data_IF_223523962139
#
_entry.id   IF_223523962139
#
_cell.length_a   1.000
_cell.length_b   1.000
_cell.length_c   1.000
_cell.angle_alpha   90.00
_cell.angle_beta   90.00
_cell.angle_gamma   90.00
#
_symmetry.space_group_name_H-M   'P 1'
#
loop_
_entity.id
_entity.type
_entity.pdbx_description
1 polymer ?
#
# COMPACT_ATOMS: atom_id res chain seq x y z
N UNK A 1 33.97 52.76 16.27
CA UNK A 1 35.07 51.48 15.46
C UNK A 1 35.20 50.92 16.47
N UNK A 2 34.52 49.63 16.42
CA UNK A 2 34.02 48.34 15.26
C UNK A 2 32.34 47.77 14.87
N UNK A 3 31.69 47.87 14.04
CA UNK A 3 30.82 46.91 13.28
C UNK A 3 30.41 45.84 13.80
N UNK A 4 29.89 45.70 13.59
CA UNK A 4 28.20 45.13 13.03
C UNK A 4 28.47 43.13 12.40
N UNK A 5 27.78 42.64 13.16
CA UNK A 5 26.74 41.34 12.81
C UNK A 5 25.55 40.71 13.26
N UNK A 6 24.65 41.00 12.89
CA UNK A 6 23.78 40.59 11.99
C UNK A 6 23.26 39.36 12.57
N UNK A 7 21.83 38.55 12.27
CA UNK A 7 21.64 37.49 11.60
C UNK A 7 21.05 36.68 13.20
N UNK A 8 19.90 36.97 13.75
CA UNK A 8 19.29 35.81 14.68
C UNK A 8 18.29 35.30 13.91
N UNK A 9 17.95 35.64 12.30
CA UNK A 9 17.13 34.85 11.25
C UNK A 9 17.47 33.37 11.41
N UNK A 10 16.90 32.11 11.54
CA UNK A 10 16.80 31.16 11.28
C UNK A 10 16.60 30.27 12.74
N UNK A 11 15.51 28.91 12.69
CA UNK A 11 15.27 28.25 11.94
C UNK A 11 14.02 28.02 12.34
N UNK A 12 12.93 28.18 11.46
CA UNK A 12 11.02 27.54 11.21
C UNK A 12 11.92 25.96 10.67
N UNK A 13 11.61 25.08 12.04
CA UNK A 13 11.93 23.42 11.70
C UNK A 13 11.06 23.50 10.17
N UNK A 14 11.71 22.56 9.03
CA UNK A 14 10.97 22.33 7.92
C UNK A 14 9.89 21.28 8.28
N UNK A 15 8.68 22.04 8.17
CA UNK A 15 7.51 21.02 8.96
C UNK A 15 7.06 19.78 7.73
N UNK A 16 8.02 20.10 6.54
CA UNK A 16 7.49 18.66 5.52
C UNK A 16 8.14 17.53 6.26
N UNK A 17 9.88 18.00 7.17
CA UNK A 17 10.24 17.00 6.80
C UNK A 17 10.47 16.04 8.22
N UNK A 18 9.24 16.60 9.05
CA UNK A 18 8.84 16.12 10.05
C UNK A 18 7.87 15.54 9.75
N UNK A 19 6.67 15.79 9.13
CA UNK A 19 5.59 14.83 8.08
C UNK A 19 5.50 13.47 7.84
N UNK A 20 7.25 13.69 7.16
CA UNK A 20 7.93 12.35 7.08
C UNK A 20 8.00 11.05 8.33
N UNK A 21 8.30 11.79 9.39
CA UNK A 21 8.21 11.21 10.50
C UNK A 21 7.25 10.78 11.50
N UNK A 22 5.88 10.79 11.12
CA UNK A 22 4.71 10.49 11.15
C UNK A 22 4.50 9.08 11.08
N UNK A 23 4.18 8.18 12.08
CA UNK A 23 3.74 7.07 12.17
C UNK A 23 2.74 6.74 11.51
N UNK A 24 1.22 7.35 11.38
CA UNK A 24 0.21 7.40 10.64
C UNK A 24 0.49 7.54 8.84
N UNK A 25 1.48 8.38 9.19
CA UNK A 25 1.88 8.91 7.03
C UNK A 25 2.49 7.71 6.65
N UNK A 26 3.50 6.47 7.75
CA UNK A 26 3.97 5.73 7.21
C UNK A 26 2.73 4.54 6.98
N UNK A 27 1.90 4.41 7.59
CA UNK A 27 0.76 3.25 7.48
C UNK A 27 -0.26 3.32 6.59
N UNK A 28 -0.55 4.58 6.20
CA UNK A 28 -1.62 4.83 4.99
C UNK A 28 -0.19 4.27 3.90
N UNK A 29 0.80 5.10 3.96
CA UNK A 29 1.41 4.37 2.51
C UNK A 29 1.38 2.98 2.65
N UNK A 30 1.65 2.18 3.17
CA UNK A 30 2.20 0.74 3.09
C UNK A 30 0.89 0.46 2.87
N UNK A 31 -0.39 0.79 4.00
CA UNK A 31 -2.04 0.50 3.15
C UNK A 31 -2.41 1.09 1.31
N UNK A 32 -1.52 1.68 0.88
CA UNK A 32 -1.73 2.26 -0.28
C UNK A 32 -0.55 1.17 -1.64
N UNK A 33 0.21 1.01 -1.19
CA UNK A 33 1.63 -0.07 -1.44
C UNK A 33 0.80 -1.50 -1.42
N UNK A 34 -0.13 -2.05 -0.47
CA UNK A 34 -0.32 -3.39 -0.06
C UNK A 34 -1.86 -3.71 -1.26
N UNK A 35 -2.62 -2.47 -1.67
CA UNK A 35 -3.55 -2.40 -2.66
C UNK A 35 -2.85 -2.36 -4.27
N UNK A 36 -2.16 -1.54 -4.11
CA UNK A 36 -0.76 -1.69 -5.55
C UNK A 36 -0.39 -2.71 -5.84
N UNK A 37 -0.45 -4.03 -4.63
CA UNK A 37 0.29 -5.09 -5.11
C UNK A 37 -0.80 -6.07 -5.26
N UNK A 38 -1.84 -5.75 -4.38
CA UNK A 38 -2.85 -6.50 -4.58
C UNK A 38 -3.54 -6.65 -6.03
N UNK A 39 -3.63 -5.11 -6.73
CA UNK A 39 -4.55 -4.98 -7.92
C UNK A 39 -3.70 -5.74 -9.38
N UNK A 40 -2.00 -6.07 -8.70
CA UNK A 40 -1.50 -6.57 -10.07
C UNK A 40 -1.43 -7.78 -9.55
N UNK A 41 -1.62 -8.51 -8.46
CA UNK A 41 -1.87 -10.27 -8.64
C UNK A 41 -3.67 -9.95 -8.63
N UNK A 42 -4.24 -9.74 -8.43
CA UNK A 42 -5.91 -9.48 -8.86
C UNK A 42 -5.40 -9.68 -10.85
N UNK A 43 -4.80 -8.35 -11.23
CA UNK A 43 -5.16 -8.53 -12.63
C UNK A 43 -4.52 -9.79 -13.67
N UNK A 44 -3.09 -10.17 -12.97
CA UNK A 44 -2.73 -11.29 -13.54
C UNK A 44 -3.76 -12.54 -13.14
N UNK A 45 -3.97 -13.01 -12.13
CA UNK A 45 -4.89 -14.18 -11.60
C UNK A 45 -6.30 -14.11 -12.94
N UNK A 46 -6.82 -12.83 -12.58
CA UNK A 46 -7.95 -12.82 -13.20
C UNK A 46 -7.84 -12.80 -14.44
N UNK A 47 -7.15 -12.35 -15.28
CA UNK A 47 -6.89 -13.00 -16.92
C UNK A 47 -6.21 -14.20 -17.30
N UNK A 48 -5.59 -15.04 -16.01
CA UNK A 48 -5.46 -16.60 -15.91
C UNK A 48 -6.95 -17.39 -15.98
N UNK A 49 -7.53 -16.72 -15.61
CA UNK A 49 -8.97 -17.40 -14.88
C UNK A 49 -9.73 -17.00 -16.00
N UNK A 50 -9.81 -15.99 -16.65
CA UNK A 50 -10.41 -15.92 -18.00
C UNK A 50 -10.18 -16.45 -19.39
N UNK A 51 -8.58 -17.10 -19.08
CA UNK A 51 -8.17 -17.14 -20.53
C UNK A 51 -8.36 -18.94 -20.11
N UNK A 52 -8.25 -19.44 -18.81
CA UNK A 52 -8.93 -20.62 -18.38
C UNK A 52 -10.49 -21.06 -19.32
N UNK A 53 -11.07 -20.26 -18.42
CA UNK A 53 -12.73 -20.35 -18.40
C UNK A 53 -13.00 -20.30 -20.08
N UNK A 54 -12.51 -19.30 -20.72
CA UNK A 54 -12.47 -19.53 -22.65
C UNK A 54 -12.62 -20.85 -23.40
N UNK A 55 -11.31 -21.37 -22.59
CA UNK A 55 -11.07 -22.89 -23.22
C UNK A 55 -11.81 -23.92 -23.36
N UNK A 56 -13.05 -23.42 -22.15
CA UNK A 56 -13.98 -24.74 -21.84
C UNK A 56 -15.31 -24.19 -22.32
N UNK A 57 -15.31 -23.06 -22.94
CA UNK A 57 -16.29 -22.36 -24.08
C UNK A 57 -16.28 -21.07 -23.80
N UNK A 58 -16.95 -19.91 -25.13
CA UNK A 58 -16.80 -18.77 -24.81
C UNK A 58 -18.12 -18.33 -23.67
N UNK A 59 -17.08 -17.47 -22.55
CA UNK A 59 -17.99 -16.64 -21.54
C UNK A 59 -18.81 -15.47 -22.36
N UNK A 60 -20.25 -15.60 -21.47
CA UNK A 60 -21.22 -14.09 -22.05
C UNK A 60 -20.45 -13.10 -20.78
N UNK A 61 -20.64 -12.01 -21.26
CA UNK A 61 -20.60 -10.82 -21.03
C UNK A 61 -20.43 -10.72 -19.48
N UNK A 62 -21.84 -11.43 -19.04
CA UNK A 62 -22.60 -11.49 -17.80
C UNK A 62 -21.73 -12.12 -16.80
N UNK A 63 -21.38 -13.79 -17.24
CA UNK A 63 -20.57 -14.40 -16.55
C UNK A 63 -18.74 -13.93 -16.48
N UNK A 64 -18.48 -12.93 -17.34
CA UNK A 64 -17.12 -12.36 -17.48
C UNK A 64 -17.17 -11.40 -15.71
N UNK A 65 -18.38 -10.33 -16.09
CA UNK A 65 -18.39 -9.48 -15.13
C UNK A 65 -18.46 -10.55 -13.60
N UNK A 66 -19.40 -11.27 -13.69
CA UNK A 66 -19.09 -12.11 -12.19
C UNK A 66 -17.90 -12.59 -12.05
N UNK A 67 -17.15 -13.07 -12.74
CA UNK A 67 -15.77 -13.11 -12.34
C UNK A 67 -15.09 -12.30 -11.97
N UNK A 68 -15.15 -11.19 -12.36
CA UNK A 68 -14.68 -9.85 -12.20
C UNK A 68 -15.33 -9.51 -10.92
N UNK A 69 -16.39 -9.31 -10.33
CA UNK A 69 -16.84 -8.84 -8.93
C UNK A 69 -16.39 -9.97 -8.19
N UNK A 70 -15.91 -11.20 -8.25
CA UNK A 70 -15.80 -12.16 -7.38
C UNK A 70 -14.27 -11.75 -7.08
N UNK A 71 -13.40 -11.58 -8.32
CA UNK A 71 -12.23 -11.12 -7.96
C UNK A 71 -11.81 -9.80 -7.04
N UNK A 72 -12.90 -8.99 -7.57
CA UNK A 72 -12.67 -7.83 -6.53
C UNK A 72 -12.96 -8.32 -4.80
N UNK A 73 -13.93 -8.86 -4.71
CA UNK A 73 -14.69 -9.33 -3.42
C UNK A 73 -13.74 -9.99 -2.83
N UNK A 74 -12.67 -10.93 -3.27
CA UNK A 74 -11.78 -11.49 -2.90
C UNK A 74 -10.73 -11.02 -2.21
N UNK A 75 -10.09 -10.11 -3.37
CA UNK A 75 -9.08 -8.82 -2.71
C UNK A 75 -9.56 -7.99 -1.73
N UNK A 76 -10.79 -7.36 -1.67
CA UNK A 76 -11.44 -6.51 -0.26
C UNK A 76 -11.46 -7.39 0.71
N UNK A 77 -11.85 -9.00 0.88
CA UNK A 77 -12.21 -9.54 2.12
C UNK A 77 -10.46 -9.69 2.58
N UNK A 78 -9.68 -10.48 1.49
CA UNK A 78 -8.33 -10.23 1.75
C UNK A 78 -7.47 -9.29 2.32
N UNK A 79 -7.59 -8.14 1.93
CA UNK A 79 -7.32 -6.82 2.65
C UNK A 79 -7.87 -6.23 3.68
N UNK A 80 -8.79 -6.85 4.02
CA UNK A 80 -9.52 -5.78 5.22
C UNK A 80 -9.13 -6.48 6.50
N UNK A 81 -8.47 -7.54 7.42
CA UNK A 81 -7.68 -7.91 7.91
C UNK A 81 -6.46 -6.87 8.24
N UNK A 82 -5.17 -6.97 7.14
CA UNK A 82 -4.17 -6.47 7.37
C UNK A 82 -4.34 -4.69 7.47
N UNK A 83 -4.89 -4.10 6.44
CA UNK A 83 -5.40 -3.26 6.64
C UNK A 83 -5.82 -2.50 7.90
N UNK A 84 -6.89 -3.10 8.46
CA UNK A 84 -7.54 -2.76 9.45
C UNK A 84 -6.42 -2.95 10.97
N UNK A 85 -5.21 -3.92 10.98
CA UNK A 85 -4.42 -4.20 11.87
C UNK A 85 -3.17 -2.82 11.43
N UNK A 86 -3.08 -2.19 10.77
CA UNK A 86 -2.45 -0.94 10.00
C UNK A 86 -3.16 0.10 11.06
N UNK A 87 -4.09 0.43 10.62
CA UNK A 87 -4.70 1.27 11.40
C UNK A 87 -5.05 1.65 12.97
N UNK A 88 -4.85 0.30 13.15
CA UNK A 88 -5.10 0.38 14.78
C UNK A 88 -3.85 -0.52 15.11
N UNK A 89 -2.80 0.05 14.66
CA UNK A 89 -1.17 0.04 15.76
C UNK A 89 -1.07 1.33 16.11
N UNK A 90 -1.62 1.45 17.35
CA UNK A 90 -1.40 2.52 18.43
C UNK A 90 0.24 2.95 18.95
N UNK A 91 0.90 2.28 18.23
CA UNK A 91 2.73 2.75 18.49
C UNK A 91 2.72 3.37 17.80
N UNK A 92 3.84 3.87 18.59
CA UNK A 92 4.40 5.36 17.69
C UNK A 92 5.66 4.63 16.91
N UNK A 93 6.03 3.55 17.01
CA UNK A 93 7.37 2.77 16.03
C UNK A 93 6.82 2.40 15.05
N UNK A 94 7.80 2.04 14.13
CA UNK A 94 7.83 2.11 12.71
C UNK A 94 8.06 0.48 12.50
N UNK A 95 8.09 -0.24 13.58
CA UNK A 95 8.17 -1.75 13.48
C UNK A 95 7.60 -2.56 12.61
N UNK A 96 6.14 -2.50 13.22
CA UNK A 96 4.41 -3.03 12.37
C UNK A 96 4.01 -2.44 11.04
N UNK A 97 4.88 -1.66 10.79
CA UNK A 97 4.49 -0.78 9.44
C UNK A 97 6.00 -1.96 8.38
N UNK A 98 6.85 -1.90 9.04
CA UNK A 98 8.01 -2.90 8.20
C UNK A 98 7.85 -4.20 8.25
N UNK A 99 7.58 -4.89 9.35
CA UNK A 99 6.70 -6.33 9.42
C UNK A 99 5.38 -6.34 8.60
N UNK A 100 4.64 -5.20 8.38
CA UNK A 100 3.42 -5.73 7.70
C UNK A 100 3.94 -5.65 5.52
N UNK A 101 4.75 -4.63 5.99
CA UNK A 101 5.47 -5.11 4.25
C UNK A 101 6.33 -6.09 3.92
N UNK A 102 6.85 -6.55 4.84
CA UNK A 102 8.03 -7.83 4.52
C UNK A 102 6.69 -8.73 4.27
N UNK A 103 6.02 -8.99 5.00
CA UNK A 103 4.83 -10.47 5.18
C UNK A 103 4.09 -9.93 3.57
N UNK A 104 3.58 -8.90 3.38
CA UNK A 104 2.59 -8.72 2.03
C UNK A 104 3.06 -7.85 1.48
N UNK A 105 4.50 -7.33 1.20
CA UNK A 105 5.01 -6.94 -0.35
C UNK A 105 6.44 -7.74 -0.64
N UNK A 106 6.06 -8.96 -0.81
CA UNK A 106 7.59 -9.69 -1.04
C UNK A 106 8.62 -9.02 -2.28
N UNK A 107 7.85 -7.90 -3.06
CA UNK A 107 8.91 -7.62 -3.86
C UNK A 107 10.14 -6.49 -3.36
N UNK A 108 9.68 -6.35 -1.97
CA UNK A 108 10.57 -5.50 -0.97
C UNK A 108 11.65 -6.54 -0.32
N UNK A 109 11.60 -7.83 -0.38
CA UNK A 109 12.63 -8.98 -0.25
C UNK A 109 13.56 -9.44 -1.18
N UNK A 110 13.21 -8.77 -2.90
CA UNK A 110 14.15 -8.80 -4.09
C UNK A 110 14.90 -8.24 -4.11
N UNK A 111 15.69 -7.22 -2.97
CA UNK A 111 16.96 -6.11 -3.25
C UNK A 111 17.47 -6.66 -1.56
N UNK A 112 18.30 -7.00 -2.07
CA UNK A 112 19.46 -7.83 -1.12
C UNK A 112 20.21 -8.46 -1.93
#
# INVERSE_FOLDING_TARGET
MTQSTENGGRDRPNRVSQRSADPNVSRERAIERLHAHADRIEQRELRTALTKLDQHGTLTDAQRAIVVDMADALVDELLAPPTQSLRNASSTDRSDVRTALELFDPDTLSNE
#
